data_IF_127336656014
#
_entry.id   IF_127336656014
#
_cell.length_a   1.000
_cell.length_b   1.000
_cell.length_c   1.000
_cell.angle_alpha   90.00
_cell.angle_beta   90.00
_cell.angle_gamma   90.00
#
_symmetry.space_group_name_H-M   'P 1'
#
loop_
_entity.id
_entity.type
_entity.pdbx_description
1 polymer ?
#
# COMPACT_ATOMS: atom_id res chain seq x y z
N UNK A 1 -1.50 3.59 -16.74
CA UNK A 1 -1.95 2.97 -15.54
C UNK A 1 -1.26 3.66 -14.64
N UNK A 2 -2.63 3.64 -13.62
CA UNK A 2 -2.93 4.49 -12.51
C UNK A 2 -1.84 4.35 -10.96
N UNK A 3 -0.56 3.12 -11.50
CA UNK A 3 0.20 3.48 -10.02
C UNK A 3 -0.43 3.08 -9.28
N UNK A 4 -1.28 1.99 -9.35
CA UNK A 4 -2.07 1.19 -7.50
C UNK A 4 -1.34 0.47 -7.19
N UNK A 5 -0.31 -0.05 -7.82
CA UNK A 5 0.51 -1.11 -7.02
C UNK A 5 1.15 -0.14 -5.66
N UNK A 6 0.83 -0.48 -4.07
CA UNK A 6 1.60 0.13 -3.46
C UNK A 6 3.17 -0.49 -4.01
N UNK A 7 3.99 0.78 -3.45
CA UNK A 7 5.34 0.06 -4.28
C UNK A 7 6.24 -0.10 -2.71
N UNK A 8 6.22 0.12 -1.54
CA UNK A 8 6.86 -0.51 -0.74
C UNK A 8 6.15 -2.23 -0.16
N UNK A 9 4.45 -2.45 -0.24
CA UNK A 9 4.20 -3.73 0.26
C UNK A 9 4.26 -4.99 -1.50
N UNK A 10 4.34 -3.98 -2.47
CA UNK A 10 3.44 -4.62 -3.42
C UNK A 10 1.84 -4.77 -3.70
N UNK A 11 1.20 -4.76 -2.94
CA UNK A 11 -0.33 -4.90 -2.75
C UNK A 11 -0.95 -3.69 -3.83
N UNK A 12 -1.47 -4.45 -4.81
CA UNK A 12 -2.43 -4.03 -5.63
C UNK A 12 -3.66 -4.14 -5.67
N UNK A 13 -4.52 -5.75 -5.31
CA UNK A 13 -5.43 -6.05 -5.46
C UNK A 13 -6.63 -5.37 -5.15
N UNK A 14 -6.23 -4.74 -2.94
CA UNK A 14 -7.78 -3.75 -2.48
C UNK A 14 -7.59 -2.73 -3.59
N UNK A 15 -6.32 -1.87 -4.35
CA UNK A 15 -6.77 -0.90 -4.88
C UNK A 15 -7.08 -0.85 -6.02
N UNK A 16 -6.84 -2.38 -6.53
CA UNK A 16 -7.60 -2.67 -8.23
C UNK A 16 -9.03 -2.97 -7.53
N UNK A 17 -9.50 -3.32 -6.74
CA UNK A 17 -11.08 -3.49 -6.54
C UNK A 17 -11.67 -2.14 -5.83
N UNK A 18 -11.06 -0.76 -5.04
CA UNK A 18 -11.15 0.48 -4.86
C UNK A 18 -11.36 1.35 -6.32
N UNK A 19 -10.79 0.57 -7.17
CA UNK A 19 -10.37 2.05 -8.25
C UNK A 19 -11.56 1.31 -9.07
N UNK A 20 -12.05 0.14 -9.39
CA UNK A 20 -12.96 -0.82 -9.72
C UNK A 20 -14.40 -0.20 -9.35
N UNK A 21 -14.80 0.12 -8.29
CA UNK A 21 -15.60 0.76 -7.39
C UNK A 21 -15.95 1.70 -7.99
N UNK A 22 -14.87 2.73 -8.06
CA UNK A 22 -14.92 4.25 -8.28
C UNK A 22 -15.15 4.82 -9.57
N UNK A 23 -14.81 3.53 -10.45
CA UNK A 23 -15.09 3.35 -12.19
C UNK A 23 -17.11 3.26 -12.40
N UNK A 24 -17.03 2.52 -11.08
CA UNK A 24 -18.59 2.03 -11.57
C UNK A 24 -19.79 3.29 -10.67
N UNK A 25 -18.86 4.07 -10.35
CA UNK A 25 -19.62 5.50 -9.82
C UNK A 25 -19.49 6.44 -10.45
N UNK A 26 -18.13 6.55 -11.46
CA UNK A 26 -18.02 7.53 -12.17
C UNK A 26 -18.65 6.89 -13.59
N UNK A 27 -18.50 6.09 -14.13
CA UNK A 27 -19.02 5.09 -15.94
C UNK A 27 -20.67 5.03 -15.03
N UNK A 28 -21.06 5.74 -15.86
CA UNK A 28 -23.19 5.38 -16.19
C UNK A 28 -22.76 4.48 -18.20
N UNK A 29 -23.27 3.47 -18.13
CA UNK A 29 -23.33 3.04 -18.96
C UNK A 29 -23.95 3.98 -20.62
N UNK A 30 -25.29 4.36 -20.29
CA UNK A 30 -26.05 4.96 -20.97
C UNK A 30 -25.68 6.07 -21.58
N UNK A 31 -25.31 7.03 -20.63
CA UNK A 31 -25.07 8.19 -20.31
C UNK A 31 -23.85 8.41 -21.22
N UNK A 32 -22.78 7.61 -20.97
CA UNK A 32 -20.86 6.83 -21.54
C UNK A 32 -21.07 6.39 -22.81
N UNK A 33 -22.61 5.95 -23.56
CA UNK A 33 -22.41 4.83 -24.76
C UNK A 33 -21.49 5.48 -25.63
N UNK A 34 -21.11 7.01 -25.98
CA UNK A 34 -20.20 7.18 -26.94
C UNK A 34 -18.32 7.52 -26.42
N UNK A 35 -17.80 7.09 -24.89
CA UNK A 35 -17.64 6.91 -24.10
C UNK A 35 -17.07 7.62 -22.85
N UNK A 36 -16.47 7.47 -22.11
CA UNK A 36 -15.78 8.51 -20.90
C UNK A 36 -15.38 9.24 -21.20
N UNK A 37 -16.16 10.59 -20.52
CA UNK A 37 -16.09 11.70 -21.19
C UNK A 37 -14.84 12.09 -20.00
N UNK A 38 -14.33 13.12 -20.54
CA UNK A 38 -12.81 13.61 -19.34
C UNK A 38 -13.11 14.36 -18.50
N UNK A 39 -14.85 14.99 -18.22
CA UNK A 39 -14.87 15.28 -16.64
C UNK A 39 -14.74 14.48 -15.82
N UNK A 40 -15.20 13.25 -16.11
CA UNK A 40 -15.91 12.24 -15.42
C UNK A 40 -14.67 11.45 -15.19
N UNK A 41 -13.74 11.56 -16.35
CA UNK A 41 -12.18 10.90 -16.19
C UNK A 41 -11.35 11.80 -15.13
N UNK A 42 -11.81 13.24 -14.91
CA UNK A 42 -11.08 13.77 -14.24
C UNK A 42 -11.74 13.73 -13.09
N UNK A 43 -12.92 13.62 -12.61
CA UNK A 43 -13.72 13.35 -11.05
C UNK A 43 -13.66 11.84 -10.61
N UNK A 44 -13.50 10.80 -11.22
CA UNK A 44 -12.97 9.57 -10.84
C UNK A 44 -11.37 10.03 -10.69
N UNK A 45 -10.79 10.27 -10.90
CA UNK A 45 -8.80 11.05 -10.95
C UNK A 45 -8.90 11.38 -9.58
N UNK A 46 -9.48 12.52 -9.25
CA UNK A 46 -9.77 12.98 -7.64
C UNK A 46 -10.11 12.95 -6.80
N UNK A 47 -11.19 12.02 -6.86
CA UNK A 47 -11.25 10.74 -5.87
C UNK A 47 -10.75 9.89 -5.22
N UNK A 48 -9.84 9.04 -6.72
CA UNK A 48 -9.05 8.08 -6.58
C UNK A 48 -7.86 8.57 -5.68
N UNK A 49 -7.35 9.74 -6.20
CA UNK A 49 -5.87 10.03 -5.30
C UNK A 49 -6.47 10.97 -4.28
N UNK A 50 -7.63 11.32 -3.84
CA UNK A 50 -7.61 11.74 -3.02
C UNK A 50 -7.59 10.79 -2.09
N UNK A 51 -8.06 9.57 -2.10
CA UNK A 51 -8.47 8.38 -1.07
C UNK A 51 -6.60 7.99 -1.00
N UNK A 52 -6.55 7.30 -2.34
CA UNK A 52 -5.01 6.04 -2.31
C UNK A 52 -3.85 7.05 -1.89
N UNK A 53 -3.34 8.58 -2.83
CA UNK A 53 -2.51 9.08 -3.23
C UNK A 53 -1.64 9.65 -1.96
N UNK A 54 -2.07 10.03 -0.63
CA UNK A 54 -1.41 10.27 0.81
C UNK A 54 -0.55 8.35 0.70
N UNK A 55 -1.42 7.38 0.55
CA UNK A 55 -0.92 6.07 0.96
C UNK A 55 0.34 5.94 0.15
N UNK A 56 -0.14 5.96 -1.39
CA UNK A 56 0.93 5.14 -2.33
C UNK A 56 2.40 6.29 -1.96
N UNK A 57 1.82 7.56 -1.73
CA UNK A 57 3.21 8.36 -2.11
C UNK A 57 4.11 8.33 -0.85
N UNK A 58 3.14 8.06 0.69
CA UNK A 58 3.86 7.69 1.95
C UNK A 58 5.29 6.11 1.47
N UNK A 59 4.54 5.78 0.89
CA UNK A 59 4.97 3.79 0.53
C UNK A 59 5.77 4.28 -0.59
N UNK A 60 5.89 5.01 -1.14
CA UNK A 60 6.83 5.24 -2.06
C UNK A 60 8.10 5.90 -1.75
N UNK A 61 7.65 6.91 -0.90
CA UNK A 61 9.26 7.25 -0.01
C UNK A 61 9.99 6.11 1.13
N UNK A 62 8.77 5.60 1.67
CA UNK A 62 9.81 4.31 2.59
C UNK A 62 10.22 3.68 1.67
N UNK A 63 10.02 2.95 0.27
CA UNK A 63 10.13 2.29 -0.19
C UNK A 63 12.09 3.03 -0.97
N UNK A 64 11.84 4.29 -0.79
CA UNK A 64 13.02 4.86 -1.00
C UNK A 64 14.15 4.65 -0.09
N UNK A 65 13.44 5.30 1.13
CA UNK A 65 14.28 5.27 2.57
C UNK A 65 15.03 3.70 2.54
N UNK A 66 14.05 2.82 2.26
CA UNK A 66 14.47 1.26 2.41
C UNK A 66 15.58 0.83 1.75
N UNK A 67 15.87 1.21 0.37
CA UNK A 67 17.08 1.56 -0.27
C UNK A 67 18.76 1.69 -0.19
N UNK A 68 18.17 2.88 1.32
CA UNK A 68 19.65 2.86 1.95
C UNK A 68 20.66 1.75 3.00
N UNK A 69 21.25 0.85 2.13
CA UNK A 69 21.73 -0.18 3.00
C UNK A 69 22.29 0.34 4.18
N UNK A 70 22.32 1.47 4.75
CA UNK A 70 22.93 1.93 6.36
C UNK A 70 21.35 1.70 7.72
N UNK A 71 20.49 2.26 6.83
CA UNK A 71 19.73 2.48 7.72
C UNK A 71 18.76 1.11 7.34
N UNK A 72 18.71 0.11 6.59
CA UNK A 72 18.27 -0.81 6.31
C UNK A 72 19.17 -2.68 7.40
N UNK A 73 20.51 -2.00 7.68
CA UNK A 73 20.87 -2.49 8.13
C UNK A 73 20.80 -2.62 9.83
N UNK A 74 21.05 -1.24 10.14
CA UNK A 74 20.57 -0.59 11.51
C UNK A 74 19.12 -1.17 11.46
N UNK A 75 17.86 -0.99 10.63
CA UNK A 75 16.98 -1.44 10.97
C UNK A 75 16.68 -2.35 11.72
N UNK A 76 16.91 -3.73 10.60
CA UNK A 76 17.23 -4.98 10.50
C UNK A 76 18.01 -5.82 12.37
N UNK A 77 19.12 -5.01 12.52
CA UNK A 77 19.49 -4.86 13.66
C UNK A 77 18.81 -4.52 14.85
N UNK A 78 17.85 -3.83 15.18
CA UNK A 78 17.50 -3.16 15.83
C UNK A 78 16.20 -4.43 15.97
N UNK A 79 15.43 -4.45 15.02
CA UNK A 79 14.38 -5.45 15.36
C UNK A 79 14.70 -6.84 15.59
N UNK A 80 16.22 -7.51 15.13
CA UNK A 80 16.75 -9.03 15.92
C UNK A 80 16.94 -8.60 17.03
N UNK A 81 16.79 -7.91 17.86
CA UNK A 81 16.84 -7.32 19.08
C UNK A 81 15.54 -7.31 20.33
N UNK A 82 14.51 -7.20 19.63
CA UNK A 82 13.66 -7.40 20.39
C UNK A 82 12.65 -9.12 20.17
N UNK A 83 12.70 -9.90 20.81
CA UNK A 83 12.14 -11.14 21.02
C UNK A 83 10.68 -11.53 20.54
N UNK A 84 10.02 -10.51 20.89
CA UNK A 84 8.46 -10.39 20.19
C UNK A 84 8.48 -10.54 18.47
N UNK A 85 9.44 -9.68 17.96
CA UNK A 85 9.88 -9.77 16.59
C UNK A 85 9.88 -10.90 15.98
N UNK A 86 11.03 -12.10 16.57
CA UNK A 86 10.99 -13.57 16.12
C UNK A 86 10.13 -14.31 16.71
N UNK A 87 8.93 -13.98 17.56
CA UNK A 87 7.80 -15.06 17.67
C UNK A 87 7.01 -14.62 16.56
N UNK A 88 6.59 -13.01 16.45
CA UNK A 88 5.73 -13.10 15.15
C UNK A 88 6.53 -13.42 13.65
N UNK A 89 7.54 -13.40 13.59
CA UNK A 89 8.03 -13.86 11.97
C UNK A 89 7.71 -15.31 12.27
N UNK A 90 7.72 -16.79 13.57
CA UNK A 90 7.47 -17.97 13.16
C UNK A 90 6.05 -18.40 13.00
N UNK A 91 5.39 -17.25 13.51
CA UNK A 91 3.98 -17.19 13.59
C UNK A 91 3.71 -17.27 12.02
N UNK A 92 4.66 -16.52 11.40
CA UNK A 92 3.85 -15.78 9.62
C UNK A 92 4.43 -16.94 9.08
N UNK A 93 5.41 -17.75 9.38
CA UNK A 93 5.74 -19.07 8.92
C UNK A 93 4.30 -19.85 8.77
N UNK A 94 3.06 -20.03 9.78
CA UNK A 94 2.58 -21.19 10.18
C UNK A 94 1.61 -20.41 9.43
N UNK A 95 1.37 -18.84 9.02
CA UNK A 95 -0.19 -18.47 8.60
C UNK A 95 0.27 -17.56 7.46
N UNK A 96 -0.59 -17.26 6.37
CA UNK A 96 -0.23 -16.68 5.32
C UNK A 96 -1.15 -15.61 5.10
N UNK A 97 -2.56 -15.37 6.28
CA UNK A 97 -2.90 -14.32 6.15
C UNK A 97 -2.20 -12.91 7.25
N UNK A 98 -1.41 -13.67 8.29
CA UNK A 98 -0.94 -12.88 9.40
C UNK A 98 0.53 -12.48 8.43
N UNK A 99 1.22 -12.72 7.32
CA UNK A 99 1.95 -11.88 6.37
C UNK A 99 1.66 -11.03 5.75
N UNK A 100 0.39 -10.78 5.36
CA UNK A 100 -0.01 -9.58 5.07
C UNK A 100 -0.12 -8.05 5.48
N UNK A 101 -0.86 -8.08 7.16
CA UNK A 101 -0.55 -7.48 7.86
C UNK A 101 1.23 -6.83 8.36
N UNK A 102 1.61 -8.11 8.76
CA UNK A 102 3.39 -7.68 9.06
C UNK A 102 4.18 -6.85 7.79
N UNK A 103 3.68 -7.18 6.44
CA UNK A 103 4.48 -6.49 5.39
C UNK A 103 4.18 -4.73 5.12
N UNK A 104 3.15 -4.60 5.89
CA UNK A 104 2.36 -3.09 6.07
C UNK A 104 3.95 -2.34 6.43
N UNK A 105 4.21 -1.59 6.20
CA UNK A 105 5.41 -0.53 6.33
C UNK A 105 4.98 0.24 7.80
N UNK A 106 3.84 0.81 8.15
CA UNK A 106 3.41 1.10 9.08
C UNK A 106 3.81 0.29 10.58
N UNK A 107 2.91 -0.73 10.47
CA UNK A 107 3.15 -1.69 11.45
C UNK A 107 4.58 -2.08 11.69
N UNK A 108 5.65 -2.37 10.79
CA UNK A 108 7.06 -2.64 10.69
C UNK A 108 7.53 -1.33 11.29
N UNK A 109 7.30 -0.03 11.47
CA UNK A 109 7.50 1.34 11.89
C UNK A 109 6.97 0.87 13.14
N UNK A 110 5.85 0.72 13.48
CA UNK A 110 5.20 1.16 14.82
C UNK A 110 6.10 -0.38 16.02
N UNK A 111 6.60 -1.30 15.48
CA UNK A 111 6.98 -2.65 16.02
C UNK A 111 8.42 -2.47 16.42
N UNK A 112 8.83 -1.55 15.44
CA UNK A 112 10.35 -1.58 15.52
C UNK A 112 10.91 -0.06 16.19
N UNK A 113 10.47 0.85 15.65
CA UNK A 113 10.53 1.71 16.29
C UNK A 113 9.98 2.54 17.29
N UNK A 114 8.97 2.46 17.48
CA UNK A 114 8.11 2.60 19.22
C UNK A 114 8.03 1.41 20.37
N UNK A 115 8.63 1.95 21.22
CA UNK A 115 8.66 1.23 22.41
C UNK A 115 7.77 -0.34 22.45
#
# INVERSE_FOLDING_TARGET
AASLVDPFSGEGIGNALLSAKLTSKHFDKDLHSSGFTSEAAEAYMDELWAILGKELTNSKTLQKMMKWKRLTNWFIKKANRKKEIGTIMSEMIASKEAQTELWNPWFLFKTIVLP
#
